data_IF_991533887156
#
_entry.id   IF_991533887156
#
_cell.length_a   1.000
_cell.length_b   1.000
_cell.length_c   1.000
_cell.angle_alpha   90.00
_cell.angle_beta   90.00
_cell.angle_gamma   90.00
#
_symmetry.space_group_name_H-M   'P 1'
#
loop_
_entity.id
_entity.type
_entity.pdbx_description
1 polymer ?
#
# COMPACT_ATOMS: atom_id res chain seq x y z
N UNK A 1 54.10 -12.01 -34.30
CA UNK A 1 53.15 -11.05 -33.62
C UNK A 1 52.41 -10.39 -34.35
N UNK A 2 51.43 -10.80 -34.33
CA UNK A 2 49.84 -10.26 -34.61
C UNK A 2 48.74 -10.89 -34.51
N UNK A 3 47.65 -10.05 -33.63
CA UNK A 3 46.53 -11.19 -33.30
C UNK A 3 46.27 -11.04 -31.95
N UNK A 4 46.58 -9.79 -30.94
CA UNK A 4 45.85 -9.95 -30.04
C UNK A 4 45.02 -8.38 -29.74
N UNK A 5 44.32 -7.73 -30.56
CA UNK A 5 43.47 -6.85 -30.82
C UNK A 5 42.29 -7.07 -31.77
N UNK A 6 41.00 -8.10 -31.50
CA UNK A 6 39.90 -7.91 -31.65
C UNK A 6 39.16 -8.84 -30.59
N UNK A 7 39.16 -9.26 -29.71
CA UNK A 7 38.52 -9.40 -28.65
C UNK A 7 37.98 -8.39 -27.45
N UNK A 8 38.90 -7.56 -27.43
CA UNK A 8 38.15 -6.37 -26.52
C UNK A 8 36.99 -5.65 -26.64
N UNK A 9 36.68 -5.33 -28.20
CA UNK A 9 35.72 -4.66 -28.14
C UNK A 9 33.82 -4.86 -28.22
N UNK A 10 33.96 -6.43 -28.52
CA UNK A 10 32.61 -6.73 -28.31
C UNK A 10 31.77 -7.01 -26.52
N UNK A 11 32.80 -7.08 -25.40
CA UNK A 11 31.89 -7.13 -24.17
C UNK A 11 31.83 -5.47 -23.67
N UNK A 12 32.32 -4.71 -24.29
CA UNK A 12 31.71 -3.30 -23.55
C UNK A 12 30.43 -2.75 -24.11
N UNK A 13 29.66 -3.53 -24.74
CA UNK A 13 28.36 -3.00 -25.52
C UNK A 13 27.12 -3.47 -24.58
N UNK A 14 27.54 -4.67 -23.75
CA UNK A 14 26.29 -5.06 -22.98
C UNK A 14 26.10 -4.41 -21.75
N UNK A 15 26.94 -3.71 -21.27
CA UNK A 15 26.82 -3.17 -19.81
C UNK A 15 26.96 -1.38 -19.53
N UNK A 16 26.12 -1.08 -20.70
CA UNK A 16 25.45 0.27 -20.85
C UNK A 16 24.30 0.11 -20.05
N UNK A 17 24.32 -0.51 -19.06
CA UNK A 17 23.20 0.07 -18.23
C UNK A 17 23.36 0.24 -16.78
N UNK A 18 23.06 2.11 -16.84
CA UNK A 18 22.87 3.12 -15.81
C UNK A 18 24.24 2.47 -14.40
N UNK A 19 25.31 3.43 -14.44
CA UNK A 19 25.75 3.78 -13.55
C UNK A 19 24.93 5.59 -13.21
N UNK A 20 23.55 5.07 -12.22
CA UNK A 20 23.51 6.46 -11.40
C UNK A 20 24.55 6.55 -10.55
N UNK A 21 25.25 8.02 -10.59
CA UNK A 21 25.96 8.49 -10.18
C UNK A 21 24.96 8.66 -8.67
N UNK A 22 25.59 9.04 -7.37
CA UNK A 22 25.10 9.41 -6.18
C UNK A 22 25.52 10.63 -6.12
N UNK A 23 24.55 11.24 -6.70
CA UNK A 23 24.96 13.21 -5.67
C UNK A 23 23.80 13.50 -4.91
N UNK A 24 24.37 13.47 -3.84
CA UNK A 24 23.82 14.24 -2.84
C UNK A 24 22.36 15.02 -2.68
N UNK A 25 22.09 14.74 -1.27
CA UNK A 25 20.87 15.28 -1.11
C UNK A 25 20.28 16.60 -1.76
N UNK A 26 19.44 16.78 -2.52
CA UNK A 26 18.38 18.05 -2.65
C UNK A 26 16.44 17.04 -2.50
N UNK A 27 16.10 17.90 -1.74
CA UNK A 27 14.67 17.83 -1.40
C UNK A 27 13.76 17.00 -2.46
N UNK A 28 12.98 15.72 -2.51
CA UNK A 28 12.61 14.96 -3.42
C UNK A 28 11.22 15.48 -3.65
N UNK A 29 11.27 16.60 -4.54
CA UNK A 29 9.36 16.04 -4.98
C UNK A 29 9.47 15.83 -6.50
N UNK A 30 10.14 14.58 -6.15
CA UNK A 30 10.07 13.32 -7.72
C UNK A 30 9.05 13.24 -7.86
N UNK A 31 8.70 13.42 -8.82
CA UNK A 31 7.42 13.50 -9.81
C UNK A 31 7.91 12.55 -11.11
N UNK A 32 7.25 10.95 -10.33
CA UNK A 32 7.91 10.41 -11.53
C UNK A 32 7.05 9.59 -12.60
N UNK A 33 6.84 10.64 -13.98
CA UNK A 33 6.48 10.16 -14.63
C UNK A 33 7.38 9.15 -15.50
N UNK A 34 5.89 7.89 -15.52
CA UNK A 34 6.87 6.85 -16.32
C UNK A 34 5.07 6.61 -17.22
N UNK A 35 5.63 6.51 -18.46
CA UNK A 35 5.35 5.61 -19.58
C UNK A 35 5.53 4.07 -19.39
N UNK A 36 4.15 3.71 -19.66
CA UNK A 36 4.19 2.01 -19.67
C UNK A 36 3.54 1.40 -20.51
N UNK A 37 4.30 0.63 -21.33
CA UNK A 37 3.51 -0.20 -22.46
C UNK A 37 2.53 -0.99 -22.28
N UNK A 38 1.60 -0.78 -22.77
CA UNK A 38 -0.19 -1.25 -22.45
C UNK A 38 0.62 -2.94 -23.30
N UNK A 39 1.32 -3.88 -23.88
CA UNK A 39 1.31 -4.82 -24.25
C UNK A 39 2.34 -5.47 -23.39
N UNK A 40 3.63 -4.93 -23.23
CA UNK A 40 4.74 -5.83 -22.73
C UNK A 40 4.65 -5.35 -21.27
N UNK A 41 4.42 -4.49 -20.66
CA UNK A 41 4.54 -3.80 -19.38
C UNK A 41 5.99 -3.13 -18.76
N UNK A 42 6.52 -2.83 -20.27
CA UNK A 42 7.75 -2.36 -19.87
C UNK A 42 7.93 -0.96 -19.55
N UNK A 43 8.59 -0.40 -18.87
CA UNK A 43 8.75 1.15 -17.95
C UNK A 43 9.60 1.80 -18.90
N UNK A 44 9.14 3.23 -19.17
CA UNK A 44 10.28 4.21 -19.30
C UNK A 44 10.03 5.53 -18.67
N UNK A 45 10.67 6.22 -17.94
CA UNK A 45 10.73 7.33 -17.26
C UNK A 45 10.84 8.42 -18.01
N UNK A 46 10.00 9.74 -17.93
CA UNK A 46 10.16 10.79 -18.15
C UNK A 46 10.74 11.58 -17.45
N UNK A 47 11.92 12.04 -18.42
CA UNK A 47 13.12 13.21 -17.38
C UNK A 47 12.04 14.44 -17.07
N UNK A 48 12.39 14.75 -15.94
CA UNK A 48 11.80 16.03 -15.66
C UNK A 48 12.23 17.47 -16.99
N UNK A 49 11.45 17.99 -16.42
CA UNK A 49 11.54 18.84 -18.10
C UNK A 49 12.29 18.69 -19.68
N UNK A 50 11.65 17.49 -19.48
CA UNK A 50 11.92 16.97 -20.97
C UNK A 50 10.42 17.09 -21.96
N UNK A 51 10.54 17.32 -23.41
CA UNK A 51 9.64 17.28 -24.51
C UNK A 51 8.96 15.63 -24.68
N UNK A 52 9.16 14.99 -23.84
CA UNK A 52 9.19 13.24 -23.87
C UNK A 52 8.15 13.19 -23.39
N UNK A 53 7.10 12.11 -24.21
CA UNK A 53 5.57 12.19 -24.60
C UNK A 53 5.62 10.67 -24.63
N UNK A 54 4.62 10.09 -23.83
CA UNK A 54 3.94 8.37 -24.17
C UNK A 54 3.75 8.59 -25.51
N UNK A 55 4.45 7.38 -26.04
CA UNK A 55 3.92 7.23 -27.56
C UNK A 55 2.31 6.42 -27.25
N UNK A 56 1.79 5.93 -28.30
CA UNK A 56 0.20 5.98 -28.36
C UNK A 56 0.53 3.77 -27.77
N UNK A 57 1.43 2.92 -27.51
CA UNK A 57 1.46 2.12 -27.43
C UNK A 57 1.98 1.86 -25.75
N UNK A 58 1.88 3.27 -25.03
CA UNK A 58 1.90 3.35 -23.66
C UNK A 58 0.60 4.44 -22.94
N UNK A 59 0.74 3.94 -21.82
CA UNK A 59 -0.08 4.65 -20.79
C UNK A 59 0.84 5.54 -19.95
N UNK A 60 0.54 7.22 -19.78
CA UNK A 60 1.27 7.80 -19.00
C UNK A 60 0.93 7.52 -17.08
N UNK A 61 1.36 7.34 -16.65
CA UNK A 61 1.22 6.78 -14.93
C UNK A 61 1.97 8.21 -14.14
N UNK A 62 0.86 9.30 -13.61
CA UNK A 62 1.77 10.02 -12.52
C UNK A 62 1.50 9.65 -10.97
N UNK A 63 2.74 9.89 -10.46
CA UNK A 63 2.49 9.48 -9.10
C UNK A 63 2.59 10.54 -8.40
N UNK A 64 2.39 11.03 -7.20
CA UNK A 64 2.84 12.35 -6.34
C UNK A 64 2.40 13.75 -6.66
N UNK A 65 1.20 14.00 -7.20
CA UNK A 65 0.75 15.55 -7.74
C UNK A 65 0.20 15.65 -6.58
N UNK A 66 0.81 16.53 -5.72
CA UNK A 66 -0.11 17.98 -5.23
C UNK A 66 -0.09 18.86 -6.55
N UNK A 67 -1.57 19.09 -6.80
CA UNK A 67 -1.55 20.12 -7.69
C UNK A 67 -0.87 20.34 -9.00
N UNK A 68 -1.72 20.75 -10.25
CA UNK A 68 -1.74 20.98 -10.93
C UNK A 68 -3.15 20.54 -12.33
N UNK A 69 -3.89 21.25 -12.78
CA UNK A 69 -4.72 21.33 -13.60
C UNK A 69 -3.48 20.79 -14.68
N UNK A 70 -4.00 19.70 -15.17
CA UNK A 70 -3.55 19.05 -16.42
C UNK A 70 -4.72 18.74 -17.32
N UNK A 71 -4.42 19.49 -18.89
CA UNK A 71 -5.06 19.26 -19.79
C UNK A 71 -5.93 17.76 -19.73
N UNK A 72 -6.87 18.49 -20.65
CA UNK A 72 -8.24 16.53 -20.67
C UNK A 72 -7.05 15.69 -21.50
N UNK A 73 -6.68 14.64 -21.16
CA UNK A 73 -5.88 13.89 -22.03
C UNK A 73 -7.38 12.77 -22.27
N UNK A 74 -6.79 12.34 -23.60
CA UNK A 74 -7.52 11.28 -23.92
C UNK A 74 -8.54 10.18 -23.02
N UNK A 75 -9.49 9.64 -23.54
CA UNK A 75 -9.99 8.72 -22.16
C UNK A 75 -9.22 7.43 -22.48
N UNK A 76 -8.38 6.85 -21.24
CA UNK A 76 -7.62 5.89 -21.31
C UNK A 76 -8.65 4.79 -20.27
N UNK A 77 -8.56 3.68 -20.68
CA UNK A 77 -8.98 2.75 -20.61
C UNK A 77 -9.47 2.62 -18.96
N UNK A 78 -10.62 3.10 -18.65
CA UNK A 78 -11.14 2.68 -17.42
C UNK A 78 -10.97 1.12 -16.87
N UNK A 79 -9.95 1.10 -15.84
CA UNK A 79 -9.69 0.04 -15.07
C UNK A 79 -8.58 0.15 -14.17
N UNK A 80 -8.81 -0.87 -12.79
CA UNK A 80 -8.02 -0.30 -11.58
C UNK A 80 -6.94 -1.39 -12.61
N UNK A 81 -5.59 -0.87 -12.16
CA UNK A 81 -4.77 -1.72 -12.38
C UNK A 81 -4.40 -2.99 -12.34
N UNK A 82 -4.30 -4.27 -13.13
CA UNK A 82 -3.50 -5.41 -12.70
C UNK A 82 -2.75 -5.61 -11.70
N UNK A 83 -2.51 -7.13 -10.95
CA UNK A 83 -1.47 -7.06 -9.91
C UNK A 83 -0.56 -6.96 -11.02
N UNK A 84 -0.40 -7.73 -12.11
CA UNK A 84 1.27 -8.01 -12.82
C UNK A 84 1.25 -6.08 -13.41
N UNK A 85 0.52 -5.49 -13.76
CA UNK A 85 0.59 -3.94 -13.95
C UNK A 85 1.65 -3.16 -12.46
N UNK A 86 0.74 -3.51 -11.05
CA UNK A 86 1.22 -2.88 -10.37
C UNK A 86 2.68 -3.50 -9.57
N UNK A 87 3.01 -4.85 -10.25
CA UNK A 87 4.43 -5.53 -9.84
C UNK A 87 5.04 -4.96 -11.09
N UNK A 88 5.04 -4.14 -12.30
CA UNK A 88 5.90 -3.91 -13.27
C UNK A 88 6.47 -2.69 -12.94
N UNK A 89 5.22 -1.87 -11.93
CA UNK A 89 5.44 0.06 -12.04
C UNK A 89 6.37 -0.40 -10.63
N UNK A 90 5.80 -1.47 -9.12
CA UNK A 90 6.17 -0.64 -8.31
C UNK A 90 7.79 -1.73 -7.81
N UNK A 91 7.94 -2.25 -8.86
CA UNK A 91 9.37 -3.14 -9.00
C UNK A 91 8.98 -4.32 -7.75
N UNK A 92 9.82 -5.58 -7.98
CA UNK A 92 9.49 -6.73 -7.41
C UNK A 92 9.71 -6.38 -5.62
N UNK A 93 10.17 -5.59 -5.09
CA UNK A 93 10.95 -5.48 -3.79
C UNK A 93 10.40 -3.91 -3.61
N UNK A 94 9.38 -3.03 -4.49
CA UNK A 94 8.90 -1.51 -3.77
C UNK A 94 9.99 -0.81 -3.56
N UNK A 95 11.11 -0.79 -4.52
CA UNK A 95 12.36 0.09 -4.14
C UNK A 95 12.39 1.66 -4.77
N UNK A 96 10.78 1.71 -5.61
CA UNK A 96 10.85 2.88 -6.73
C UNK A 96 9.60 3.54 -6.50
N UNK A 97 8.59 3.15 -7.47
CA UNK A 97 7.74 3.94 -7.28
C UNK A 97 6.40 3.37 -5.66
N UNK A 98 6.65 2.26 -5.53
CA UNK A 98 5.96 1.97 -4.28
C UNK A 98 6.91 1.48 -3.07
N UNK A 99 7.88 2.27 -2.40
CA UNK A 99 8.54 2.59 -1.67
C UNK A 99 7.63 2.53 -0.15
N UNK A 100 8.38 1.75 0.87
CA UNK A 100 7.19 2.75 2.21
C UNK A 100 7.56 3.82 2.05
N UNK A 101 6.17 4.43 2.63
CA UNK A 101 6.44 5.88 3.06
C UNK A 101 5.49 6.72 1.70
N UNK A 102 5.33 6.10 0.41
CA UNK A 102 5.22 7.08 -0.94
C UNK A 102 4.03 6.52 -0.57
N UNK A 103 2.72 7.57 -1.70
CA UNK A 103 2.06 7.49 -2.15
C UNK A 103 1.39 5.94 -2.84
N UNK A 104 0.46 5.28 -2.39
CA UNK A 104 -0.06 4.22 -3.21
C UNK A 104 -1.16 4.68 -4.05
N UNK A 105 -1.97 3.65 -5.41
CA UNK A 105 -2.88 3.67 -6.35
C UNK A 105 -4.03 4.51 -5.25
N UNK A 106 -4.44 3.90 -4.50
CA UNK A 106 -5.78 3.82 -3.67
C UNK A 106 -5.65 5.13 -2.76
N UNK A 107 -4.47 6.00 -3.05
CA UNK A 107 -4.29 7.53 -2.36
C UNK A 107 -3.75 7.36 -1.01
N UNK A 108 -3.32 6.13 -0.35
CA UNK A 108 -2.54 5.70 0.89
C UNK A 108 -1.44 5.83 1.08
N UNK A 109 -0.98 5.34 2.24
CA UNK A 109 0.70 5.38 2.18
C UNK A 109 1.25 3.88 2.28
N UNK A 110 1.79 3.18 1.70
CA UNK A 110 2.47 2.26 0.99
C UNK A 110 3.66 1.82 2.29
N UNK A 111 3.37 0.95 2.78
CA UNK A 111 3.64 0.34 4.35
C UNK A 111 4.21 -1.09 4.56
N UNK A 112 3.39 -1.84 3.44
CA UNK A 112 3.95 -3.24 3.31
C UNK A 112 4.45 -3.43 1.95
N UNK A 113 5.55 -4.02 1.91
CA UNK A 113 5.94 -4.34 0.22
C UNK A 113 5.88 -5.88 0.02
N UNK A 114 6.13 -6.63 -1.34
CA UNK A 114 6.42 -7.93 -1.74
C UNK A 114 7.74 -8.55 -0.56
N UNK A 115 8.65 -7.71 -0.39
CA UNK A 115 10.06 -8.03 0.50
C UNK A 115 9.80 -7.89 2.23
N UNK A 116 8.40 -7.42 2.84
CA UNK A 116 8.72 -6.86 4.13
C UNK A 116 8.64 -8.52 4.69
N UNK A 117 8.84 -9.16 5.52
CA UNK A 117 9.12 -9.82 6.18
C UNK A 117 7.65 -10.57 6.79
N UNK A 118 7.48 -11.73 6.23
CA UNK A 118 5.78 -12.36 6.90
C UNK A 118 4.64 -11.89 5.61
N UNK A 119 5.03 -11.11 4.68
CA UNK A 119 4.40 -10.66 3.47
C UNK A 119 4.45 -11.85 2.91
N UNK A 120 3.72 -12.89 2.92
CA UNK A 120 3.02 -13.89 1.38
C UNK A 120 2.51 -13.99 0.10
N UNK A 121 1.60 -13.00 0.53
CA UNK A 121 0.52 -12.56 -0.45
C UNK A 121 1.94 -12.00 -1.74
N UNK A 122 3.26 -11.57 -1.37
CA UNK A 122 3.89 -10.67 -2.68
C UNK A 122 2.92 -9.47 -3.16
N UNK A 123 1.84 -9.01 -2.30
CA UNK A 123 1.30 -7.99 -2.39
C UNK A 123 1.49 -6.35 -1.88
N UNK A 124 1.65 -5.55 -2.44
CA UNK A 124 1.55 -4.52 -1.49
C UNK A 124 0.87 -3.56 -0.86
N UNK A 125 0.85 -2.97 0.40
CA UNK A 125 -0.33 -2.62 1.24
C UNK A 125 -0.08 -0.93 1.39
N UNK A 126 -1.32 -0.26 1.16
CA UNK A 126 -1.15 0.83 1.61
C UNK A 126 -2.04 1.54 2.58
N UNK A 127 -2.05 2.53 3.53
CA UNK A 127 -2.60 2.68 4.76
C UNK A 127 -3.35 3.84 4.52
N UNK A 128 -5.13 3.89 5.05
CA UNK A 128 -5.69 5.02 4.47
C UNK A 128 -4.75 6.33 4.99
N UNK A 129 -4.80 7.35 4.59
CA UNK A 129 -4.58 8.76 4.57
C UNK A 129 -5.07 9.36 5.59
N UNK A 130 -5.02 9.89 7.20
CA UNK A 130 -5.04 10.59 8.24
C UNK A 130 -6.84 11.04 7.97
N UNK A 131 -6.70 11.74 7.20
CA UNK A 131 -7.97 12.35 6.55
C UNK A 131 -9.28 11.75 6.23
N UNK A 132 -9.06 10.15 6.01
CA UNK A 132 -9.72 9.06 5.38
C UNK A 132 -11.43 8.91 6.10
N UNK A 133 -11.43 9.56 7.27
CA UNK A 133 -12.90 9.94 7.76
C UNK A 133 -12.85 11.77 8.69
N UNK A 134 -12.74 12.49 7.07
CA UNK A 134 -12.64 13.65 7.80
C UNK A 134 -11.22 14.46 8.54
N UNK A 135 -11.37 14.23 9.70
CA UNK A 135 -9.79 14.71 10.58
C UNK A 135 -8.91 13.85 10.95
N UNK A 136 -9.82 12.85 11.39
CA UNK A 136 -8.88 12.09 12.21
C UNK A 136 -9.45 10.31 12.27
N UNK A 137 -8.36 9.44 13.13
CA UNK A 137 -9.38 7.83 12.65
C UNK A 137 -10.21 8.26 13.70
N UNK A 138 -11.80 7.51 13.32
CA UNK A 138 -12.95 6.94 14.41
C UNK A 138 -12.71 6.31 15.28
N UNK A 139 -13.10 6.08 16.40
CA UNK A 139 -13.46 4.83 16.95
C UNK A 139 -14.52 4.07 17.14
N UNK A 140 -14.66 3.22 17.58
CA UNK A 140 -15.60 1.81 17.07
C UNK A 140 -15.73 0.53 17.73
N UNK A 141 -16.50 0.38 18.27
CA UNK A 141 -16.38 -1.29 18.99
C UNK A 141 -15.47 -1.93 17.67
N UNK A 142 -15.33 -3.37 17.76
CA UNK A 142 -15.03 -4.16 17.06
C UNK A 142 -16.25 -4.60 16.19
N UNK A 143 -17.10 -5.11 17.20
CA UNK A 143 -18.75 -5.71 16.24
C UNK A 143 -19.62 -5.46 17.37
N UNK A 144 -20.41 -4.97 16.38
CA UNK A 144 -21.91 -5.25 17.36
C UNK A 144 -22.16 -6.95 17.97
N UNK A 145 -21.81 -7.77 17.30
CA UNK A 145 -21.91 -9.20 18.21
C UNK A 145 -21.01 -9.35 19.16
N UNK A 146 -20.87 -9.37 20.58
CA UNK A 146 -19.78 -9.49 21.03
C UNK A 146 -19.45 -10.74 21.62
N UNK A 147 -20.42 -11.63 21.61
CA UNK A 147 -20.38 -13.03 22.74
C UNK A 147 -20.25 -14.15 21.44
N UNK A 148 -19.84 -14.16 20.32
CA UNK A 148 -20.21 -15.14 19.37
C UNK A 148 -18.57 -15.23 18.58
N UNK A 149 -17.97 -16.46 18.54
CA UNK A 149 -16.42 -16.52 17.80
C UNK A 149 -16.79 -16.55 16.32
N UNK A 150 -16.38 -15.52 15.87
CA UNK A 150 -16.20 -15.52 14.07
C UNK A 150 -15.38 -16.48 13.78
N UNK A 151 -14.46 -16.87 14.19
CA UNK A 151 -13.22 -18.12 13.94
C UNK A 151 -12.07 -17.16 13.10
N UNK A 152 -11.81 -15.90 13.08
CA UNK A 152 -10.79 -14.61 12.52
C UNK A 152 -9.89 -14.74 13.28
N UNK A 153 -9.69 -15.55 14.08
CA UNK A 153 -8.34 -15.48 15.17
C UNK A 153 -6.91 -15.34 14.68
N UNK A 154 -5.76 -14.83 15.32
CA UNK A 154 -4.90 -15.09 14.63
C UNK A 154 -4.34 -16.33 15.26
N UNK A 155 -3.93 -16.87 14.04
CA UNK A 155 -2.97 -18.39 14.11
C UNK A 155 -1.85 -18.32 14.32
N UNK A 156 -1.05 -16.87 14.05
CA UNK A 156 0.35 -17.01 13.48
C UNK A 156 0.96 -16.47 15.16
N UNK A 157 2.04 -16.69 15.77
CA UNK A 157 2.53 -16.21 16.54
C UNK A 157 3.72 -15.13 16.30
N UNK A 158 3.85 -14.25 17.07
CA UNK A 158 4.71 -12.92 16.74
C UNK A 158 4.16 -11.76 15.64
N UNK A 159 4.46 -11.71 14.86
CA UNK A 159 3.76 -10.31 13.93
C UNK A 159 2.39 -10.56 13.40
N UNK A 160 2.16 -11.90 13.60
CA UNK A 160 1.21 -12.24 12.81
C UNK A 160 0.98 -12.47 11.27
N UNK A 161 -0.22 -12.84 10.62
CA UNK A 161 -0.36 -12.85 8.95
C UNK A 161 -0.67 -11.70 8.37
N UNK A 162 -0.63 -11.48 7.61
CA UNK A 162 -1.18 -10.75 6.44
C UNK A 162 -2.44 -10.65 5.77
N UNK A 163 -3.42 -11.03 6.64
CA UNK A 163 -5.14 -11.98 6.25
C UNK A 163 -6.15 -10.96 6.62
N UNK A 164 -5.51 -9.69 7.13
CA UNK A 164 -7.11 -8.27 7.59
C UNK A 164 -8.17 -8.57 6.15
N UNK A 165 -7.98 -8.86 4.61
CA UNK A 165 -9.13 -8.74 3.69
C UNK A 165 -9.70 -10.25 4.01
N UNK A 166 -9.40 -11.15 4.27
CA UNK A 166 -10.30 -12.12 4.82
C UNK A 166 -10.91 -12.58 5.67
N UNK A 167 -10.20 -11.88 7.12
CA UNK A 167 -10.84 -11.65 8.39
C UNK A 167 -11.93 -10.33 8.25
N UNK A 168 -11.74 -9.57 7.77
CA UNK A 168 -12.70 -8.32 7.28
C UNK A 168 -14.37 -8.89 6.85
N UNK A 169 -13.84 -9.55 5.56
CA UNK A 169 -14.86 -10.69 4.68
C UNK A 169 -16.04 -11.43 5.51
N UNK A 170 -15.43 -12.60 6.75
CA UNK A 170 -15.60 -12.81 7.61
C UNK A 170 -16.50 -12.23 8.64
N UNK A 171 -15.89 -11.05 9.43
CA UNK A 171 -16.53 -10.01 9.96
C UNK A 171 -17.62 -9.43 9.63
N UNK A 172 -18.07 -9.02 8.12
CA UNK A 172 -18.92 -8.74 7.81
C UNK A 172 -20.25 -9.07 7.44
N UNK A 173 -20.16 -10.57 7.15
CA UNK A 173 -21.10 -11.71 7.30
C UNK A 173 -21.64 -11.78 8.77
N UNK A 174 -21.32 -11.41 10.09
CA UNK A 174 -22.01 -11.33 11.21
C UNK A 174 -22.15 -10.34 11.80
N UNK A 175 -21.16 -9.15 11.85
CA UNK A 175 -21.15 -7.89 12.28
C UNK A 175 -22.53 -6.98 11.43
N UNK A 176 -23.17 -6.04 11.93
CA UNK A 176 -23.94 -5.10 11.13
C UNK A 176 -23.34 -3.93 11.28
N UNK A 177 -22.46 -3.54 12.39
CA UNK A 177 -21.59 -2.40 13.04
C UNK A 177 -20.34 -2.88 13.42
N UNK A 178 -19.14 -1.88 13.30
CA UNK A 178 -18.16 -2.31 14.47
C UNK A 178 -16.55 -1.81 13.61
N UNK A 179 -15.87 -1.90 13.73
CA UNK A 179 -14.51 -1.74 13.12
C UNK A 179 -14.04 -2.16 11.36
N UNK A 180 -14.60 -3.53 11.42
CA UNK A 180 -14.66 -3.79 9.83
C UNK A 180 -15.42 -2.91 8.94
N UNK A 181 -17.08 -2.84 9.55
CA UNK A 181 -18.36 -2.20 8.81
C UNK A 181 -17.12 -0.50 8.63
N UNK A 182 -16.79 -0.28 9.66
CA UNK A 182 -16.32 1.19 9.30
C UNK A 182 -15.06 1.13 7.94
N UNK A 183 -14.32 -0.12 7.94
CA UNK A 183 -12.96 0.03 6.77
C UNK A 183 -13.63 -0.51 5.69
N UNK A 184 -14.62 -0.94 5.42
CA UNK A 184 -15.18 -1.58 4.40
C UNK A 184 -15.61 -0.18 3.78
N UNK A 185 -16.15 0.25 4.29
CA UNK A 185 -17.42 1.28 3.61
C UNK A 185 -16.48 2.34 3.43
N UNK A 186 -15.11 2.75 3.83
CA UNK A 186 -14.23 3.68 2.90
C UNK A 186 -14.10 3.36 1.36
N UNK A 187 -13.97 4.44 0.70
CA UNK A 187 -13.80 4.81 -0.72
C UNK A 187 -12.94 5.89 -0.75
N UNK A 188 -11.66 5.86 -1.46
CA UNK A 188 -10.73 6.47 -2.10
C UNK A 188 -11.46 6.90 -3.60
N UNK A 189 -10.80 7.98 -3.51
CA UNK A 189 -11.29 8.29 -5.41
C UNK A 189 -10.15 9.50 -5.43
N UNK A 190 -8.93 8.65 -6.46
CA UNK A 190 -7.88 9.27 -6.91
C UNK A 190 -7.94 9.29 -8.74
N UNK A 191 -7.52 9.97 -9.47
CA UNK A 191 -7.68 10.60 -10.80
C UNK A 191 -9.11 9.91 -11.22
N UNK A 192 -10.15 9.99 -10.31
CA UNK A 192 -11.69 9.62 -10.78
C UNK A 192 -11.41 8.00 -10.98
N UNK A 193 -10.58 7.26 -10.15
CA UNK A 193 -11.13 5.95 -10.37
C UNK A 193 -11.26 5.87 -8.96
N UNK A 194 -12.53 5.26 -8.37
CA UNK A 194 -12.90 4.73 -6.93
C UNK A 194 -11.91 3.20 -6.51
N UNK A 195 -11.80 3.56 -5.35
CA UNK A 195 -11.01 2.30 -4.58
C UNK A 195 -11.90 2.02 -3.36
N UNK A 196 -12.56 1.22 -3.24
CA UNK A 196 -13.20 0.54 -2.24
C UNK A 196 -12.92 -0.62 -1.90
N UNK A 197 -11.90 -1.24 -1.90
CA UNK A 197 -11.57 -2.68 -1.30
C UNK A 197 -10.67 -2.26 -0.19
N UNK A 198 -10.85 -1.35 0.52
CA UNK A 198 -10.47 -1.28 1.89
C UNK A 198 -10.60 -2.41 3.01
N UNK A 199 -10.01 -2.74 4.03
CA UNK A 199 -10.36 -3.73 4.99
C UNK A 199 -9.72 -3.31 6.04
N UNK A 200 -10.45 -3.71 6.80
CA UNK A 200 -9.48 -3.55 8.68
C UNK A 200 -8.55 -4.64 8.90
N UNK A 201 -7.11 -4.01 9.39
CA UNK A 201 -6.14 -4.54 9.15
C UNK A 201 -6.02 -5.73 9.92
N UNK A 202 -5.23 -7.18 9.90
CA UNK A 202 -5.04 -7.97 10.82
C UNK A 202 -3.91 -7.57 12.00
N UNK A 203 -3.52 -8.83 12.44
CA UNK A 203 -2.58 -8.35 13.86
C UNK A 203 -1.34 -7.75 12.70
N UNK A 204 -0.70 -8.92 12.39
CA UNK A 204 0.67 -8.43 11.46
C UNK A 204 0.68 -7.41 10.60
N UNK A 205 -0.77 -7.01 9.72
CA UNK A 205 -0.36 -5.93 8.95
C UNK A 205 -0.39 -4.39 10.11
N UNK A 206 -1.41 -4.68 10.91
CA UNK A 206 -1.08 -3.19 11.97
C UNK A 206 0.06 -2.99 12.57
N UNK A 207 0.82 -4.35 12.57
CA UNK A 207 2.02 -4.07 13.62
C UNK A 207 2.75 -3.53 12.43
N UNK A 208 2.90 -3.66 11.21
CA UNK A 208 3.65 -2.95 10.20
C UNK A 208 2.98 -2.00 10.06
N UNK A 209 2.27 -1.15 10.05
CA UNK A 209 1.61 -0.11 10.20
C UNK A 209 2.28 0.59 11.14
N UNK A 210 2.22 0.09 11.98
CA UNK A 210 2.68 0.86 13.94
C UNK A 210 4.14 0.93 13.82
N UNK A 211 5.12 -0.07 12.89
CA UNK A 211 6.58 -0.01 13.04
C UNK A 211 6.53 1.43 11.47
N UNK A 212 6.44 1.57 10.64
CA UNK A 212 5.76 3.02 9.67
C UNK A 212 5.17 3.74 9.97
N UNK A 213 4.95 3.93 11.42
CA UNK A 213 4.02 5.10 11.39
C UNK A 213 4.15 6.68 11.25
N UNK A 214 5.65 6.48 11.24
CA UNK A 214 6.24 7.78 11.43
C UNK A 214 6.13 8.38 9.75
N UNK A 215 6.34 7.30 8.97
CA UNK A 215 6.46 7.61 7.49
C UNK A 215 4.44 7.66 6.73
N UNK A 216 3.23 7.19 7.49
CA UNK A 216 2.20 6.63 7.62
C UNK A 216 1.97 8.15 8.15
N UNK A 217 2.17 8.33 9.02
CA UNK A 217 1.58 9.68 9.73
C UNK A 217 -0.02 9.98 10.48
N UNK A 218 -0.66 10.46 10.80
CA UNK A 218 -1.16 10.71 11.64
C UNK A 218 -2.41 9.99 12.66
N UNK A 219 -0.90 8.98 13.13
CA UNK A 219 -1.99 8.34 14.20
C UNK A 219 -2.28 8.78 15.85
N UNK A 220 -3.33 8.30 16.05
CA UNK A 220 -3.14 8.84 17.83
C UNK A 220 -2.07 7.74 19.02
N UNK A 221 -1.62 7.80 20.17
CA UNK A 221 -0.84 7.22 20.57
C UNK A 221 -2.04 6.29 21.16
N UNK A 222 -3.29 6.09 20.81
CA UNK A 222 -3.99 5.16 21.49
C UNK A 222 -4.32 3.40 21.11
N UNK A 223 -4.87 2.73 21.18
CA UNK A 223 -5.00 1.40 20.92
C UNK A 223 -5.59 1.38 19.39
N UNK A 224 -5.39 0.88 18.60
CA UNK A 224 -6.06 0.32 17.17
C UNK A 224 -6.65 -1.04 17.15
N UNK A 225 -7.91 -1.53 16.68
CA UNK A 225 -8.35 -2.36 16.19
C UNK A 225 -7.45 -3.24 15.22
N UNK A 226 -7.67 -4.52 15.30
CA UNK A 226 -7.34 -5.49 14.30
C UNK A 226 -8.52 -6.19 13.99
N UNK A 227 -8.70 -7.05 12.54
CA UNK A 227 -9.25 -7.87 12.50
C UNK A 227 -9.37 -9.49 13.14
N UNK A 228 -8.37 -9.38 13.44
CA UNK A 228 -8.16 -10.81 14.47
C UNK A 228 -8.65 -10.73 15.67
N UNK A 229 -9.30 -11.63 15.84
CA UNK A 229 -9.86 -12.26 17.02
C UNK A 229 -9.11 -12.90 17.89
N UNK A 230 -9.72 -13.05 19.38
CA UNK A 230 -8.89 -13.49 20.32
C UNK A 230 -9.52 -14.68 20.94
N UNK A 231 -11.15 -14.47 21.28
CA UNK A 231 -12.19 -15.35 21.44
C UNK A 231 -13.78 -14.79 21.27
N UNK A 232 -14.55 -15.65 21.69
CA UNK A 232 -16.17 -15.17 21.53
C UNK A 232 -16.13 -13.67 22.13
N UNK A 233 -15.81 -12.97 23.43
CA UNK A 233 -16.15 -11.97 23.37
C UNK A 233 -15.17 -10.58 23.03
N UNK A 234 -13.40 -10.99 23.02
CA UNK A 234 -12.71 -10.42 22.92
C UNK A 234 -11.96 -10.33 21.19
N UNK A 235 -11.31 -9.25 21.30
CA UNK A 235 -10.31 -9.34 19.96
C UNK A 235 -8.97 -8.54 20.28
N UNK A 236 -8.34 -8.20 19.26
CA UNK A 236 -7.25 -8.04 19.28
C UNK A 236 -6.76 -6.95 19.23
N UNK A 237 -6.45 -5.51 20.08
CA UNK A 237 -5.74 -4.43 19.10
C UNK A 237 -4.29 -4.25 19.89
N UNK A 238 -3.79 -2.99 18.94
CA UNK A 238 -2.31 -2.47 19.91
C UNK A 238 -2.61 -1.35 19.37
N UNK A 239 -1.72 -0.76 20.50
CA UNK A 239 -1.44 0.39 21.05
C UNK A 239 -0.22 0.76 20.00
N UNK A 240 -0.20 2.48 19.71
CA UNK A 240 0.41 2.35 18.62
C UNK A 240 2.01 3.58 19.50
N UNK A 241 1.34 3.92 21.18
CA UNK A 241 2.50 4.44 21.88
C UNK A 241 4.05 3.83 21.84
N UNK A 242 3.56 2.35 22.38
CA UNK A 242 5.14 1.41 22.38
C UNK A 242 4.33 0.13 22.16
N UNK A 243 3.60 0.04 20.99
CA UNK A 243 3.30 -1.22 20.23
C UNK A 243 2.89 -2.67 20.97
N UNK A 244 2.36 -2.11 22.14
CA UNK A 244 1.51 -3.31 22.93
C UNK A 244 0.90 -4.06 22.17
N UNK A 245 0.80 -5.22 21.74
CA UNK A 245 -0.79 -6.22 21.45
C UNK A 245 -1.38 -7.21 23.15
N UNK A 246 -2.58 -6.21 22.52
CA UNK A 246 -3.20 -7.41 24.09
C UNK A 246 -5.37 -7.44 23.34
N UNK A 247 -5.61 -8.20 23.96
CA UNK A 247 -6.63 -8.39 23.82
C UNK A 247 -8.52 -7.38 24.52
N UNK A 248 -9.22 -7.29 24.11
CA UNK A 248 -10.00 -6.38 24.52
C UNK A 248 -11.21 -6.65 24.20
N UNK A 249 -12.46 -6.67 25.04
CA UNK A 249 -13.73 -6.91 24.96
C UNK A 249 -14.15 -6.04 23.83
N UNK A 250 -15.19 -7.23 22.61
CA UNK A 250 -15.41 -6.42 21.40
C UNK A 250 -16.14 -5.18 21.47
N UNK A 251 -16.92 -5.08 22.52
CA UNK A 251 -17.67 -4.10 23.17
C UNK A 251 -16.81 -2.64 23.26
N UNK A 252 -15.30 -2.86 23.55
CA UNK A 252 -15.15 -1.05 23.98
C UNK A 252 -14.89 -0.77 22.54
N UNK A 253 -14.02 0.71 22.56
CA UNK A 253 -13.87 1.64 21.51
C UNK A 253 -12.25 1.60 21.24
N UNK A 254 -11.90 1.48 20.26
CA UNK A 254 -10.40 1.86 19.79
C UNK A 254 -10.65 2.43 18.46
N UNK A 255 -9.45 2.72 17.65
CA UNK A 255 -9.47 3.91 16.48
C UNK A 255 -9.66 2.57 15.69
N UNK A 256 -9.97 3.19 14.46
CA UNK A 256 -9.99 1.90 13.12
C UNK A 256 -9.33 2.61 11.92
N UNK A 257 -8.26 2.50 11.32
CA UNK A 257 -7.25 2.48 10.00
C UNK A 257 -7.40 1.95 9.12
N UNK A 258 -8.14 1.96 7.95
CA UNK A 258 -8.43 0.98 7.07
C UNK A 258 -6.97 1.00 6.15
N UNK A 259 -7.35 -0.54 5.76
CA UNK A 259 -5.57 -0.87 5.02
C UNK A 259 -6.04 -1.55 3.15
N UNK A 260 -5.43 -1.43 2.25
CA UNK A 260 -6.01 -1.91 1.14
C UNK A 260 -4.20 -2.45 0.55
N UNK A 261 -4.64 -4.09 -0.30
CA UNK A 261 -4.03 -4.39 -0.71
C UNK A 261 -4.08 -4.32 -2.45
N UNK A 262 -2.62 -4.36 -2.88
CA UNK A 262 -3.21 -3.87 -4.56
C UNK A 262 -1.38 -4.81 -5.15
#
# INVERSE_FOLDING_TARGET
>A
MKNISRFVISVFLVIGVLIVESSTSSSQTALNNVCVNKKTGSMRYLLKNSKQVCNKTEVKLIWNQSGATGATGATGATGALTNSQIKNICGVNGTTACAVGLQGPGGGIVFITPSTLGNTSGLFYEAAPSTWNSSSDPQSAWCNNTDTLLGVASTVTGTGAMDGAAKTTVMLGVCTSGAANLADAYTATVNGVAYGDWFLPSKGELNQMRVNRIKIGGFWDGGYWTSSEYGSSHAIQQYFVNGMQSSDGKNVTYYVRPVRAF
#
